data_IF_678384410328
#
_entry.id   IF_678384410328
#
_cell.length_a   1.000
_cell.length_b   1.000
_cell.length_c   1.000
_cell.angle_alpha   90.00
_cell.angle_beta   90.00
_cell.angle_gamma   90.00
#
_symmetry.space_group_name_H-M   'P 1'
#
loop_
_entity.id
_entity.type
_entity.pdbx_description
1 polymer ?
#
# COMPACT_ATOMS: atom_id res chain seq x y z
N UNK A 1 0.86 11.26 -3.28
CA UNK A 1 0.55 11.76 -1.92
C UNK A 1 -0.30 13.47 -1.87
N UNK A 2 0.09 14.15 -3.31
CA UNK A 2 -0.15 15.56 -3.37
C UNK A 2 -1.51 15.13 -4.04
N UNK A 3 -2.11 14.81 -4.45
CA UNK A 3 -3.00 14.16 -5.34
C UNK A 3 -4.01 14.16 -3.95
N UNK A 4 -3.69 13.33 -3.20
CA UNK A 4 -4.71 13.14 -2.09
C UNK A 4 -4.98 14.39 -1.11
N UNK A 5 -3.78 15.19 -1.10
CA UNK A 5 -3.95 16.11 0.47
C UNK A 5 -4.77 17.25 -0.54
N UNK A 6 -4.40 17.57 -1.78
CA UNK A 6 -5.29 18.39 -2.68
C UNK A 6 -6.95 18.24 -2.68
N UNK A 7 -7.01 16.64 -2.89
CA UNK A 7 -8.44 16.44 -2.86
C UNK A 7 -8.82 16.53 -0.99
N UNK A 8 -8.23 16.19 -0.30
CA UNK A 8 -8.69 16.60 1.07
C UNK A 8 -8.79 18.03 1.66
N UNK A 9 -8.00 19.00 0.65
CA UNK A 9 -7.96 20.51 1.20
C UNK A 9 -9.28 20.66 -0.05
N UNK A 10 -9.57 20.63 -0.57
CA UNK A 10 -10.71 21.12 -1.66
C UNK A 10 -11.98 20.43 -0.90
N UNK A 11 -12.04 19.95 0.10
CA UNK A 11 -13.23 19.08 0.73
C UNK A 11 -14.02 17.82 -0.33
N UNK A 12 -12.83 17.27 -0.73
CA UNK A 12 -13.92 16.18 -2.04
C UNK A 12 -13.77 15.08 -0.47
N UNK A 13 -14.68 14.47 -0.36
CA UNK A 13 -15.12 13.24 0.68
C UNK A 13 -14.83 12.13 0.03
N UNK A 14 -15.03 11.29 -1.04
CA UNK A 14 -14.97 10.49 -2.20
C UNK A 14 -13.55 9.75 -1.61
N UNK A 15 -12.29 10.76 -1.20
CA UNK A 15 -11.37 9.85 -0.89
C UNK A 15 -11.39 8.96 0.14
N UNK A 16 -12.47 9.36 1.48
CA UNK A 16 -12.51 8.59 2.52
C UNK A 16 -13.07 7.46 1.68
N UNK A 17 -13.75 7.05 0.54
CA UNK A 17 -14.40 5.84 0.59
C UNK A 17 -13.26 5.38 -0.09
N UNK A 18 -12.81 5.68 -0.81
CA UNK A 18 -11.50 5.11 -1.79
C UNK A 18 -10.54 4.39 -0.72
N UNK A 19 -10.03 4.80 0.07
CA UNK A 19 -9.44 5.00 1.47
C UNK A 19 -10.07 3.39 1.93
N UNK A 20 -11.28 3.74 2.52
CA UNK A 20 -12.00 2.46 3.00
C UNK A 20 -12.05 1.31 1.93
N UNK A 21 -12.29 1.62 0.62
CA UNK A 21 -12.36 0.60 -0.25
C UNK A 21 -10.75 -0.36 -0.18
N UNK A 22 -9.87 0.63 -0.57
CA UNK A 22 -8.32 0.09 -0.31
C UNK A 22 -8.33 -0.58 0.73
N UNK A 23 -8.81 0.09 1.95
CA UNK A 23 -8.12 -0.72 3.19
C UNK A 23 -8.85 -2.22 3.27
N UNK A 24 -10.20 -2.09 2.76
CA UNK A 24 -10.86 -3.69 3.06
C UNK A 24 -10.05 -4.61 1.83
N UNK A 25 -9.55 -3.73 0.54
CA UNK A 25 -8.60 -4.51 -0.05
C UNK A 25 -7.80 -5.27 0.21
N UNK A 26 -6.59 -4.42 0.90
CA UNK A 26 -5.56 -4.66 2.14
C UNK A 26 -5.71 -6.06 2.59
N UNK A 27 -6.53 -5.65 3.58
CA UNK A 27 -6.94 -6.76 4.86
C UNK A 27 -7.17 -8.28 4.35
N UNK A 28 -7.68 -8.03 3.10
CA UNK A 28 -8.01 -9.23 2.17
C UNK A 28 -6.65 -9.86 1.79
N UNK A 29 -5.94 -8.63 1.09
CA UNK A 29 -4.64 -9.39 0.01
C UNK A 29 -3.79 -9.95 1.30
N UNK A 30 -3.47 -9.38 2.43
CA UNK A 30 -2.48 -9.29 3.72
C UNK A 30 -3.04 -10.19 4.58
N UNK A 31 -4.23 -11.03 4.48
CA UNK A 31 -4.60 -12.00 5.39
C UNK A 31 -3.87 -13.33 5.71
N UNK A 32 -3.17 -13.49 4.27
CA UNK A 32 -2.49 -14.55 3.85
C UNK A 32 -0.96 -14.67 3.68
N UNK A 33 -0.29 -13.51 3.54
CA UNK A 33 0.74 -12.71 3.11
C UNK A 33 2.15 -12.97 4.03
N UNK A 34 2.00 -13.21 5.58
CA UNK A 34 2.70 -14.11 5.85
C UNK A 34 3.62 -15.71 5.92
N UNK A 35 2.84 -16.59 4.81
CA UNK A 35 2.84 -17.53 4.56
C UNK A 35 3.35 -17.56 2.81
N UNK A 36 3.20 -16.39 2.07
CA UNK A 36 3.58 -16.87 0.53
C UNK A 36 5.01 -15.96 0.52
N UNK A 37 5.82 -16.09 -0.80
CA UNK A 37 6.93 -15.40 -1.00
C UNK A 37 6.80 -14.18 -1.23
N UNK A 38 8.39 -13.66 -1.20
CA UNK A 38 8.25 -11.80 -1.83
C UNK A 38 7.51 -11.95 -3.52
N UNK A 39 8.09 -13.15 -3.94
CA UNK A 39 7.89 -13.28 -5.48
C UNK A 39 6.27 -13.28 -5.77
N UNK A 40 5.34 -14.20 -4.58
CA UNK A 40 3.93 -14.90 -4.89
C UNK A 40 3.15 -13.28 -4.79
N UNK A 41 3.60 -12.77 -3.75
CA UNK A 41 3.08 -11.46 -3.03
C UNK A 41 3.42 -10.29 -4.27
N UNK A 42 4.42 -10.72 -4.97
CA UNK A 42 5.00 -9.70 -6.27
C UNK A 42 3.51 -9.75 -7.22
N UNK A 43 3.52 -10.97 -7.73
CA UNK A 43 2.54 -11.80 -8.39
C UNK A 43 1.30 -10.92 -8.51
N UNK A 44 0.59 -11.66 -6.84
CA UNK A 44 -0.45 -10.58 -6.46
C UNK A 44 -0.74 -9.51 -6.75
N UNK A 45 0.41 -8.72 -6.10
CA UNK A 45 0.15 -6.99 -6.18
C UNK A 45 -0.07 -6.79 -7.44
N UNK A 46 1.13 -7.09 -8.65
CA UNK A 46 0.77 -6.72 -9.95
C UNK A 46 -0.87 -7.32 -10.57
N UNK A 47 -1.65 -8.39 -9.97
CA UNK A 47 -3.29 -8.05 -10.29
C UNK A 47 -4.01 -7.52 -10.21
N UNK A 48 -3.43 -6.68 -8.40
CA UNK A 48 -4.14 -5.86 -7.55
C UNK A 48 -4.60 -4.92 -8.42
N UNK A 49 -2.96 -4.22 -8.89
CA UNK A 49 -3.06 -2.78 -9.74
C UNK A 49 -4.42 -2.23 -10.28
N UNK A 50 -5.04 -2.69 -11.16
CA UNK A 50 -6.42 -2.77 -12.01
C UNK A 50 -7.90 -2.53 -10.92
N UNK A 51 -7.92 -3.59 -9.81
CA UNK A 51 -8.75 -3.42 -8.88
C UNK A 51 -8.77 -1.63 -8.43
N UNK A 52 -7.26 -1.05 -7.91
CA UNK A 52 -7.12 -0.11 -7.24
C UNK A 52 -7.51 1.04 -8.28
N UNK A 53 -6.96 0.81 -9.10
CA UNK A 53 -7.21 2.35 -10.04
C UNK A 53 -8.63 2.01 -10.69
N UNK A 54 -9.25 0.74 -10.55
CA UNK A 54 -11.49 1.24 -10.88
C UNK A 54 -11.60 1.69 -9.60
N UNK A 55 -11.72 1.27 -8.61
CA UNK A 55 -12.24 1.39 -7.15
C UNK A 55 -11.76 2.13 -6.29
N UNK A 56 -10.44 2.53 -6.77
CA UNK A 56 -10.06 3.86 -5.81
C UNK A 56 -9.60 5.24 -5.89
N UNK A 57 -10.39 6.24 -6.75
CA UNK A 57 -10.34 7.11 -7.14
C UNK A 57 -9.83 7.45 -8.32
N UNK A 58 -9.40 5.91 -9.55
CA UNK A 58 -9.37 6.12 -11.16
C UNK A 58 -7.69 5.84 -11.32
N UNK A 59 -7.45 5.58 -12.56
CA UNK A 59 -6.19 5.48 -13.18
C UNK A 59 -5.03 6.19 -12.57
N UNK A 60 -5.41 7.37 -11.89
CA UNK A 60 -4.09 8.22 -11.83
C UNK A 60 -3.84 7.93 -9.73
N UNK A 61 -5.34 8.35 -9.15
CA UNK A 61 -5.24 8.53 -7.48
C UNK A 61 -4.87 7.01 -7.66
N UNK A 62 -5.78 6.14 -7.83
CA UNK A 62 -5.86 4.72 -7.54
C UNK A 62 -4.92 4.17 -7.07
N UNK A 63 -3.64 4.65 -8.34
CA UNK A 63 -2.08 3.93 -8.28
C UNK A 63 -1.38 4.23 -7.26
N UNK A 64 -1.79 6.05 -6.80
CA UNK A 64 -1.00 6.60 -5.49
C UNK A 64 -1.73 5.71 -4.47
N UNK A 65 -2.98 5.50 -4.08
CA UNK A 65 -3.57 4.99 -3.01
C UNK A 65 -3.10 3.79 -2.96
N UNK A 66 -2.85 2.56 -4.06
CA UNK A 66 -2.13 1.50 -3.65
C UNK A 66 -1.05 1.58 -2.80
N UNK A 67 -0.18 2.21 -3.56
CA UNK A 67 0.97 2.36 -2.57
C UNK A 67 1.45 2.53 -1.49
N UNK A 68 0.22 3.84 -0.83
CA UNK A 68 0.61 4.34 0.55
C UNK A 68 -0.28 3.90 1.07
N UNK A 69 -1.53 3.37 0.95
CA UNK A 69 -2.95 2.84 1.69
C UNK A 69 -1.89 1.04 2.62
N UNK A 70 -1.24 0.06 1.34
CA UNK A 70 -1.01 -1.08 1.78
C UNK A 70 0.07 -0.53 3.25
N UNK A 71 0.85 0.49 2.90
CA UNK A 71 1.88 0.33 4.57
C UNK A 71 1.12 0.74 6.02
N UNK A 72 -0.43 1.67 5.31
CA UNK A 72 -1.02 2.50 6.26
C UNK A 72 -1.80 1.52 6.99
N UNK A 73 -2.13 0.35 6.68
CA UNK A 73 -3.43 -1.09 6.58
C UNK A 73 -2.23 -1.19 7.52
N UNK A 74 -1.36 -1.76 7.99
CA UNK A 74 -0.61 -2.30 8.74
C UNK A 74 0.15 -1.17 10.08
N UNK A 75 0.33 -0.34 9.69
CA UNK A 75 0.73 1.02 10.87
C UNK A 75 -0.51 1.41 11.42
N UNK A 76 -0.07 1.99 12.67
CA UNK A 76 -0.74 2.39 13.60
C UNK A 76 -0.26 3.69 13.79
N UNK A 77 -0.30 5.41 14.51
CA UNK A 77 -0.10 6.60 14.58
C UNK A 77 0.05 6.35 15.86
N UNK A 78 -0.29 5.81 16.76
CA UNK A 78 -0.15 5.20 18.48
C UNK A 78 0.86 4.19 18.93
N UNK A 79 1.29 3.15 17.74
CA UNK A 79 2.41 1.86 17.88
C UNK A 79 3.12 1.55 17.19
N UNK A 80 3.20 2.37 16.05
CA UNK A 80 3.84 2.37 14.81
C UNK A 80 3.44 0.36 14.21
N UNK A 81 4.60 -0.06 13.93
CA UNK A 81 4.16 -1.96 13.53
C UNK A 81 4.08 -2.54 14.91
N UNK A 82 3.02 -2.80 15.10
CA UNK A 82 3.01 -3.81 16.02
C UNK A 82 3.24 -5.53 15.62
N UNK A 83 4.15 -6.47 16.33
CA UNK A 83 4.06 -7.34 15.99
C UNK A 83 4.99 -7.85 14.82
N UNK A 84 3.84 -8.82 14.05
CA UNK A 84 4.77 -9.05 12.87
C UNK A 84 4.60 -8.02 11.82
N UNK A 85 3.50 -6.90 12.19
CA UNK A 85 3.15 -6.26 10.86
C UNK A 85 4.26 -5.31 10.13
N UNK A 86 5.74 -5.15 11.04
CA UNK A 86 6.79 -4.44 10.59
C UNK A 86 8.06 -5.18 9.39
N UNK A 87 7.94 -6.71 10.21
CA UNK A 87 8.56 -7.96 8.77
C UNK A 87 7.28 -7.43 7.77
N UNK A 88 6.27 -7.74 7.77
CA UNK A 88 5.28 -7.97 6.87
C UNK A 88 5.15 -6.76 6.13
N UNK A 89 5.27 -5.33 6.76
CA UNK A 89 5.63 -4.13 6.19
C UNK A 89 7.05 -3.94 4.97
N UNK A 90 7.81 -4.71 5.37
CA UNK A 90 9.50 -4.82 4.37
C UNK A 90 9.27 -5.96 3.99
N UNK A 91 8.34 -7.19 3.85
CA UNK A 91 8.12 -8.02 2.67
C UNK A 91 7.33 -6.91 1.41
N UNK A 92 6.40 -6.87 1.83
CA UNK A 92 5.76 -5.71 1.11
C UNK A 92 6.29 -4.50 0.08
N UNK A 93 7.28 -4.13 0.84
CA UNK A 93 8.35 -2.81 0.32
C UNK A 93 8.84 -3.70 -1.05
N UNK A 94 9.12 -5.46 -0.34
CA UNK A 94 10.13 -6.29 -1.50
C UNK A 94 9.03 -6.87 -2.36
N UNK A 95 8.16 -6.74 -2.14
CA UNK A 95 7.31 -7.34 -3.42
C UNK A 95 6.55 -6.43 -4.43
N UNK A 96 6.43 -4.93 -3.89
CA UNK A 96 6.27 -3.94 -4.66
C UNK A 96 7.77 -3.51 -5.70
N UNK A 97 8.69 -3.86 -5.46
CA UNK A 97 9.81 -3.52 -6.08
C UNK A 97 10.08 -4.76 -7.55
N UNK A 98 9.81 -6.21 -6.93
CA UNK A 98 9.66 -6.83 -7.71
C UNK A 98 8.49 -7.33 -8.64
N UNK A 99 7.69 -6.67 -8.42
CA UNK A 99 5.98 -6.52 -9.18
C UNK A 99 6.22 -6.30 -10.58
N UNK A 100 5.06 -6.83 -11.56
CA UNK A 100 4.95 -6.02 -12.34
C UNK A 100 3.96 -4.61 -12.24
N UNK A 101 3.56 -4.02 -11.51
CA UNK A 101 3.30 -3.00 -11.36
C UNK A 101 3.82 -1.64 -11.83
N UNK A 102 2.88 -0.30 -12.49
CA UNK A 102 3.41 0.45 -13.08
C UNK A 102 4.32 0.98 -12.27
N UNK A 103 5.40 2.15 -12.61
CA UNK A 103 6.13 3.03 -12.07
C UNK A 103 6.03 3.66 -11.01
N UNK A 104 4.56 4.33 -11.57
CA UNK A 104 3.71 5.29 -10.23
C UNK A 104 3.40 4.30 -9.24
N UNK A 105 2.89 3.28 -9.67
CA UNK A 105 2.38 2.08 -7.78
C UNK A 105 3.92 2.13 -7.25
N UNK A 106 4.76 1.98 -8.05
CA UNK A 106 6.36 1.43 -7.71
C UNK A 106 7.00 2.35 -6.59
N UNK A 107 6.77 4.18 -7.08
CA UNK A 107 7.61 4.62 -6.37
C UNK A 107 6.19 5.46 -5.60
N UNK A 108 5.14 5.33 -5.45
CA UNK A 108 4.09 5.91 -4.36
C UNK A 108 4.52 4.53 -3.47
N UNK A 109 4.68 3.14 -3.54
CA UNK A 109 4.69 2.16 -2.47
C UNK A 109 6.35 2.84 -1.62
N UNK A 110 7.33 2.57 -2.87
CA UNK A 110 8.78 3.82 -2.01
C UNK A 110 8.61 4.54 -1.47
N UNK A 111 8.31 5.35 -1.77
CA UNK A 111 7.90 6.81 -1.02
C UNK A 111 7.44 6.57 0.57
N UNK A 112 6.36 5.78 0.48
CA UNK A 112 5.38 5.47 1.75
C UNK A 112 6.53 4.35 2.34
N UNK A 113 7.20 3.32 2.20
CA UNK A 113 7.80 2.30 2.70
C UNK A 113 9.41 3.51 3.43
N UNK A 114 9.43 4.49 2.66
CA UNK A 114 10.56 5.50 3.21
C UNK A 114 10.13 6.19 4.63
N UNK A 115 8.80 6.77 4.18
CA UNK A 115 8.18 7.73 5.49
C UNK A 115 7.75 7.23 6.01
N UNK A 116 7.45 5.70 6.17
CA UNK A 116 7.07 4.85 7.68
C UNK A 116 8.57 3.92 7.92
N UNK A 117 9.87 4.07 7.79
CA UNK A 117 10.78 3.85 8.34
C UNK A 117 10.62 1.93 7.93
N UNK A 118 10.41 1.31 6.85
CA UNK A 118 10.58 0.17 7.01
C UNK A 118 10.98 -0.48 6.71
N UNK A 119 12.19 -0.07 6.21
CA UNK A 119 13.67 -0.62 5.96
C UNK A 119 14.55 -0.92 7.53
N UNK A 120 13.80 -0.69 8.42
CA UNK A 120 14.46 -1.10 9.84
C UNK A 120 14.02 -2.26 10.22
N UNK A 121 12.86 -2.70 9.42
CA UNK A 121 12.68 -4.42 9.79
C UNK A 121 13.10 -5.12 9.00
N UNK A 122 14.36 -4.97 8.30
CA UNK A 122 14.82 -5.58 7.10
C UNK A 122 15.76 -7.47 7.90
N UNK A 123 15.68 -7.30 9.00
CA UNK A 123 16.47 -8.19 9.89
C UNK A 123 16.27 -8.51 11.08
N UNK A 124 15.04 -7.89 11.64
CA UNK A 124 14.69 -8.68 12.69
C UNK A 124 13.56 -10.23 12.80
#
# INVERSE_FOLDING_TARGET
MRMVLEALVNGNDEIVEHFAQAKARWTRLLANASTVSVDELAEKLTSEQFHFERNCGGRYLGKVIMGWSGFITLYSCQNGYEGDNGRLAYKLAKSFANSSCSLEVKHAAKKAAEMYHVSEYAEV
#
